data_IF_002796859870
#
_entry.id   IF_002796859870
#
_cell.length_a   1.000
_cell.length_b   1.000
_cell.length_c   1.000
_cell.angle_alpha   90.00
_cell.angle_beta   90.00
_cell.angle_gamma   90.00
#
_symmetry.space_group_name_H-M   'P 1'
#
loop_
_entity.id
_entity.type
_entity.pdbx_description
1 polymer ?
#
# COMPACT_ATOMS: atom_id res chain seq x y z
N UNK A 1 -13.16 31.63 15.16
CA UNK A 1 -12.80 31.36 13.46
C UNK A 1 -11.49 30.67 13.75
N UNK A 2 -10.82 29.42 13.31
CA UNK A 2 -9.98 29.13 13.12
C UNK A 2 -8.76 29.50 11.84
N UNK A 3 -7.94 30.07 11.86
CA UNK A 3 -7.02 29.98 10.15
C UNK A 3 -6.92 29.31 9.39
N UNK A 4 -7.58 29.09 8.73
CA UNK A 4 -7.47 27.35 8.16
C UNK A 4 -6.59 28.15 6.71
N UNK A 5 -5.71 27.58 6.56
CA UNK A 5 -4.44 27.99 5.28
C UNK A 5 -4.53 26.93 4.37
N UNK A 6 -5.47 27.38 2.93
CA UNK A 6 -5.49 25.99 2.31
C UNK A 6 -4.12 25.44 1.57
N UNK A 7 -3.82 24.29 1.40
CA UNK A 7 -2.31 23.54 1.22
C UNK A 7 -2.13 24.42 -0.19
N UNK A 8 -1.10 24.59 -0.76
CA UNK A 8 -0.95 24.68 -1.78
C UNK A 8 0.03 23.47 -3.17
N UNK A 9 -0.67 23.42 -4.21
CA UNK A 9 -0.47 22.28 -5.15
C UNK A 9 -0.12 22.99 -6.58
N UNK A 10 1.12 22.95 -6.82
CA UNK A 10 1.70 23.64 -8.36
C UNK A 10 1.47 25.40 -7.91
N UNK A 11 1.66 25.87 -6.92
CA UNK A 11 1.27 27.37 -6.82
C UNK A 11 0.01 27.82 -6.42
N UNK A 12 -0.94 26.12 -6.51
CA UNK A 12 -2.47 26.92 -6.39
C UNK A 12 -2.96 26.44 -5.06
N UNK A 13 -3.74 27.13 -4.61
CA UNK A 13 -4.24 27.06 -3.09
C UNK A 13 -5.85 25.53 -3.90
N UNK A 14 -5.62 24.85 -2.97
CA UNK A 14 -6.42 23.60 -2.83
C UNK A 14 -7.41 23.56 -1.89
N UNK A 15 -8.55 23.56 -2.38
CA UNK A 15 -9.60 23.27 -1.12
C UNK A 15 -9.57 21.23 -0.99
N UNK A 16 -9.68 21.00 0.35
CA UNK A 16 -9.92 19.54 0.49
C UNK A 16 -9.10 19.40 1.75
N UNK A 17 -9.45 18.27 2.55
CA UNK A 17 -8.99 17.85 3.55
C UNK A 17 -7.54 17.50 3.66
N UNK A 18 -6.69 18.28 4.14
CA UNK A 18 -5.09 17.89 4.60
C UNK A 18 -4.11 16.93 4.30
N UNK A 19 -4.86 15.89 4.60
CA UNK A 19 -4.93 14.61 4.41
C UNK A 19 -5.08 13.74 3.07
N UNK A 20 -6.23 14.19 2.86
CA UNK A 20 -6.59 13.97 1.29
C UNK A 20 -5.27 14.24 0.31
N UNK A 21 -4.86 15.94 0.43
CA UNK A 21 -4.27 16.34 -0.18
C UNK A 21 -2.67 15.41 -0.05
N UNK A 22 -2.26 15.27 1.22
CA UNK A 22 -1.03 14.33 1.20
C UNK A 22 -0.80 12.99 0.57
N UNK A 23 -2.14 12.15 0.95
CA UNK A 23 -2.07 11.17 -0.20
C UNK A 23 -2.31 11.27 -1.42
N UNK A 24 -2.91 12.26 -2.13
CA UNK A 24 -2.30 12.76 -3.44
C UNK A 24 -0.69 13.16 -3.60
N UNK A 25 -0.23 13.85 -2.82
CA UNK A 25 0.92 14.29 -3.45
C UNK A 25 1.86 13.04 -2.80
N UNK A 26 1.98 12.19 -1.73
CA UNK A 26 2.69 10.93 -1.73
C UNK A 26 2.34 9.58 -2.72
N UNK A 27 1.67 9.42 -3.50
CA UNK A 27 0.71 8.86 -4.17
C UNK A 27 1.60 9.36 -5.67
N UNK A 28 1.57 10.40 -6.14
CA UNK A 28 2.67 11.14 -6.82
C UNK A 28 4.36 10.97 -6.95
N UNK A 29 4.27 11.13 -5.92
CA UNK A 29 5.85 11.00 -5.60
C UNK A 29 6.16 9.51 -5.65
N UNK A 30 5.39 8.80 -5.24
CA UNK A 30 5.78 7.01 -5.35
C UNK A 30 5.47 6.43 -6.85
N UNK A 31 4.65 7.03 -7.70
CA UNK A 31 5.02 6.98 -8.92
C UNK A 31 5.79 7.33 -10.00
N UNK A 32 6.61 8.58 -9.64
CA UNK A 32 8.11 8.84 -10.47
C UNK A 32 9.04 7.84 -9.57
N UNK A 33 8.99 7.51 -8.19
CA UNK A 33 10.00 6.47 -7.82
C UNK A 33 10.22 5.47 -8.34
N UNK A 34 8.43 4.91 -8.92
CA UNK A 34 8.31 3.13 -9.43
C UNK A 34 9.17 2.91 -10.74
N UNK A 35 9.46 3.16 -11.31
CA UNK A 35 10.34 3.14 -12.59
C UNK A 35 11.91 2.78 -11.55
N UNK A 36 12.57 2.95 -10.82
CA UNK A 36 13.58 2.99 -10.54
C UNK A 36 13.57 1.99 -8.99
N UNK A 37 12.54 1.41 -8.33
CA UNK A 37 11.81 0.12 -7.80
C UNK A 37 12.41 -1.41 -8.06
N UNK A 38 13.27 -2.24 -7.31
CA UNK A 38 13.15 -3.19 -8.28
C UNK A 38 11.51 -3.95 -7.66
N UNK A 39 10.78 -4.30 -8.04
CA UNK A 39 9.27 -5.10 -7.97
C UNK A 39 9.53 -6.39 -7.17
N UNK A 40 10.26 -7.14 -7.56
CA UNK A 40 10.73 -8.12 -6.88
C UNK A 40 11.65 -7.84 -5.64
N UNK A 41 11.86 -6.74 -4.83
CA UNK A 41 12.63 -6.73 -3.44
C UNK A 41 11.76 -5.91 -2.18
N UNK A 42 11.89 -7.01 -1.44
CA UNK A 42 10.68 -6.68 -0.17
C UNK A 42 11.26 -5.06 0.32
N UNK A 43 12.54 -4.98 0.35
CA UNK A 43 12.69 -3.83 0.89
C UNK A 43 12.33 -2.01 -0.29
N UNK A 44 11.86 -2.68 -1.15
CA UNK A 44 11.59 -1.77 -1.99
C UNK A 44 9.88 -1.62 -1.92
N UNK A 45 9.45 -2.35 -1.56
CA UNK A 45 7.96 -2.75 -1.11
C UNK A 45 7.78 -1.78 -0.08
N UNK A 46 8.67 -1.70 1.34
CA UNK A 46 8.62 -1.45 2.37
C UNK A 46 8.64 -0.02 2.28
N UNK A 47 9.86 0.42 0.83
CA UNK A 47 10.00 1.89 0.97
C UNK A 47 8.88 2.92 0.24
N UNK A 48 8.16 1.98 -0.89
CA UNK A 48 7.21 2.32 -1.75
C UNK A 48 6.19 2.86 -0.52
N UNK A 49 5.41 1.79 0.17
CA UNK A 49 4.89 1.92 1.15
C UNK A 49 5.29 3.12 2.34
N UNK A 50 6.41 3.03 2.84
CA UNK A 50 6.94 4.45 3.54
C UNK A 50 6.50 5.61 2.90
N UNK A 51 6.87 5.75 1.35
CA UNK A 51 6.57 7.33 1.02
C UNK A 51 4.86 7.30 0.77
N UNK A 52 4.37 6.60 0.30
CA UNK A 52 2.61 6.13 0.15
C UNK A 52 2.48 6.66 1.60
N UNK A 53 2.23 6.40 2.94
CA UNK A 53 2.07 6.53 3.69
C UNK A 53 1.88 7.54 5.14
N UNK A 54 3.90 8.19 4.33
CA UNK A 54 4.41 9.70 4.71
C UNK A 54 3.72 10.70 5.58
N UNK A 55 3.53 10.67 6.74
CA UNK A 55 2.58 11.81 7.33
C UNK A 55 1.22 11.68 7.58
N UNK A 56 0.67 10.32 7.24
CA UNK A 56 -0.31 9.79 7.23
C UNK A 56 -0.67 8.78 8.58
N UNK A 57 0.06 8.12 8.44
CA UNK A 57 -0.12 6.73 9.53
C UNK A 57 1.61 6.51 10.07
N UNK A 58 1.72 6.23 11.42
CA UNK A 58 3.00 6.24 12.31
C UNK A 58 3.41 4.53 11.89
N UNK A 59 2.49 3.99 11.47
CA UNK A 59 3.46 2.71 11.01
C UNK A 59 3.24 2.60 9.26
N UNK A 60 4.03 3.31 8.48
CA UNK A 60 4.68 3.39 7.63
C UNK A 60 5.93 2.98 7.09
N UNK A 61 6.05 2.22 6.41
CA UNK A 61 7.52 1.43 5.44
C UNK A 61 7.85 0.48 6.25
N UNK A 62 6.68 -0.24 7.19
CA UNK A 62 7.28 -1.70 7.96
C UNK A 62 5.49 -2.53 8.01
N UNK A 63 5.98 -3.69 8.08
CA UNK A 63 5.02 -4.66 8.08
C UNK A 63 3.50 -4.41 9.76
N UNK A 64 2.64 -4.84 9.29
CA UNK A 64 1.98 -4.38 10.97
C UNK A 64 1.90 -5.33 11.90
N UNK A 65 2.07 -4.98 12.86
CA UNK A 65 2.45 -5.44 14.47
C UNK A 65 1.14 -6.38 14.63
N UNK A 66 -0.07 -5.69 14.82
CA UNK A 66 -1.39 -6.00 15.25
C UNK A 66 -1.87 -7.03 13.98
N UNK A 67 -2.77 -7.41 14.55
CA UNK A 67 -4.29 -8.34 13.53
C UNK A 67 -4.98 -6.91 13.17
N UNK A 68 -5.27 -7.46 11.82
CA UNK A 68 -5.86 -6.43 10.79
C UNK A 68 -7.73 -7.62 10.43
N UNK A 69 -8.66 -7.19 10.79
CA UNK A 69 -10.04 -7.71 10.15
C UNK A 69 -10.17 -6.81 8.81
N UNK A 70 -10.68 -8.52 7.54
CA UNK A 70 -11.17 -7.51 6.31
C UNK A 70 -13.01 -7.18 6.71
N UNK A 71 -13.36 -6.01 6.25
CA UNK A 71 -14.70 -6.15 6.77
C UNK A 71 -15.50 -5.81 5.28
N UNK A 72 -17.02 -6.16 4.82
CA UNK A 72 -17.44 -5.34 3.85
C UNK A 72 -18.57 -4.62 4.81
N UNK A 73 -18.65 -3.09 4.92
CA UNK A 73 -19.11 -2.38 5.13
C UNK A 73 -18.96 -2.24 6.89
N UNK A 74 -19.75 -2.89 7.69
CA UNK A 74 -19.75 -3.40 9.36
C UNK A 74 -19.21 -4.86 9.84
N UNK A 75 -19.28 -5.32 8.55
CA UNK A 75 -19.58 -7.15 8.69
C UNK A 75 -18.35 -7.56 8.25
N UNK A 76 -17.50 -8.35 9.30
CA UNK A 76 -16.87 -8.93 9.70
C UNK A 76 -16.17 -9.93 8.76
N UNK A 77 -15.89 -10.09 7.31
CA UNK A 77 -15.85 -11.12 6.48
C UNK A 77 -14.67 -12.10 6.92
N UNK A 78 -13.35 -12.04 7.25
CA UNK A 78 -12.31 -12.70 7.85
C UNK A 78 -11.47 -11.89 8.63
N UNK A 79 -10.52 -12.91 9.48
CA UNK A 79 -9.04 -12.56 9.98
C UNK A 79 -7.63 -12.07 9.04
N UNK A 80 -7.27 -11.35 8.58
CA UNK A 80 -5.96 -11.67 7.86
C UNK A 80 -5.03 -11.98 8.81
N UNK A 81 -3.81 -13.28 8.14
CA UNK A 81 -2.81 -14.00 9.59
C UNK A 81 -2.37 -13.17 10.34
N UNK A 82 -1.90 -13.86 11.10
CA UNK A 82 -1.54 -13.64 12.22
C UNK A 82 -0.01 -12.63 11.95
N UNK A 83 -0.15 -11.17 12.55
CA UNK A 83 1.28 -10.51 12.64
C UNK A 83 2.37 -10.89 12.45
N UNK A 84 2.80 -11.97 13.13
CA UNK A 84 4.26 -12.42 13.41
C UNK A 84 3.89 -13.27 11.96
N UNK A 85 3.68 -14.09 11.30
CA UNK A 85 3.77 -14.84 10.13
C UNK A 85 3.95 -13.81 8.97
N UNK A 86 3.59 -12.20 8.91
CA UNK A 86 3.30 -11.74 7.89
C UNK A 86 4.75 -11.61 6.88
N UNK A 87 6.55 -11.26 7.95
CA UNK A 87 6.96 -11.29 7.22
C UNK A 87 7.71 -12.80 6.24
N UNK A 88 7.60 -14.03 6.92
CA UNK A 88 7.62 -14.45 6.35
C UNK A 88 6.67 -15.17 4.91
N UNK A 89 5.25 -14.88 5.25
CA UNK A 89 4.46 -15.26 4.22
C UNK A 89 4.54 -14.29 2.87
N UNK A 90 5.27 -12.93 3.02
CA UNK A 90 5.51 -11.73 1.99
C UNK A 90 6.74 -12.21 1.48
N UNK A 91 8.26 -12.85 2.11
CA UNK A 91 9.38 -13.67 1.64
C UNK A 91 8.63 -14.20 0.90
N UNK A 92 8.27 -15.29 1.32
CA UNK A 92 7.97 -16.77 0.01
C UNK A 92 6.80 -16.47 -0.89
N UNK A 93 6.07 -15.34 -0.56
CA UNK A 93 5.37 -14.96 -2.03
C UNK A 93 6.46 -14.47 -2.95
N UNK A 94 7.37 -13.51 -2.52
CA UNK A 94 8.13 -12.89 -3.17
C UNK A 94 9.75 -13.89 -3.91
N UNK A 95 9.69 -15.03 -3.20
CA UNK A 95 10.51 -15.92 -3.78
C UNK A 95 9.65 -16.85 -4.54
N UNK A 96 8.44 -17.02 -4.47
CA UNK A 96 7.86 -17.53 -5.62
C UNK A 96 7.45 -16.98 -7.15
N UNK A 97 7.56 -15.53 -6.91
CA UNK A 97 7.51 -14.53 -7.77
C UNK A 97 8.37 -14.63 -8.48
N UNK A 98 9.79 -14.98 -8.62
CA UNK A 98 11.00 -14.78 -8.89
C UNK A 98 11.58 -16.28 -9.54
N UNK A 99 10.40 -17.18 -9.09
CA UNK A 99 11.36 -18.61 -9.55
C UNK A 99 9.99 -18.91 -10.41
N UNK A 100 8.94 -18.24 -10.09
CA UNK A 100 7.61 -18.97 -11.20
C UNK A 100 8.29 -18.63 -12.79
N UNK A 101 8.25 -20.03 -13.31
CA UNK A 101 7.50 -20.17 -14.60
C UNK A 101 6.76 -19.27 -15.93
N UNK A 102 5.31 -19.11 -15.08
CA UNK A 102 4.19 -18.46 -15.17
C UNK A 102 4.46 -17.34 -15.99
N UNK A 103 3.77 -16.62 -16.93
CA UNK A 103 4.04 -16.19 -17.96
C UNK A 103 3.78 -14.42 -16.78
N UNK A 104 4.30 -13.65 -16.87
CA UNK A 104 4.04 -12.24 -15.98
C UNK A 104 2.84 -12.10 -15.77
N UNK A 105 1.58 -11.81 -16.69
CA UNK A 105 0.69 -11.44 -15.95
C UNK A 105 -0.05 -12.30 -15.07
N UNK A 106 0.22 -13.22 -15.09
CA UNK A 106 -0.91 -14.72 -14.71
C UNK A 106 -0.04 -14.67 -13.44
N UNK A 107 1.07 -14.36 -13.05
CA UNK A 107 1.75 -14.28 -11.47
C UNK A 107 1.74 -13.32 -11.50
N UNK A 108 1.48 -11.80 -11.35
CA UNK A 108 0.74 -10.53 -11.15
C UNK A 108 0.00 -10.38 -10.89
N UNK A 109 -1.10 -11.58 -11.41
CA UNK A 109 -2.61 -11.50 -10.82
C UNK A 109 -2.84 -12.62 -9.61
N UNK A 110 -1.92 -13.64 -9.33
CA UNK A 110 -1.82 -14.90 -8.34
C UNK A 110 -0.81 -13.61 -7.25
N UNK A 111 0.13 -13.33 -7.45
CA UNK A 111 0.88 -12.15 -6.47
C UNK A 111 -0.06 -11.36 -5.84
N UNK A 112 -1.02 -10.77 -6.76
CA UNK A 112 -2.06 -9.76 -6.48
C UNK A 112 -2.85 -10.29 -5.32
N UNK A 113 -3.07 -11.76 -5.45
CA UNK A 113 -4.72 -12.42 -4.76
C UNK A 113 -3.50 -12.82 -3.64
N UNK A 114 -2.51 -12.75 -3.29
CA UNK A 114 -2.05 -13.85 -2.18
C UNK A 114 -1.68 -12.65 -1.00
N UNK A 115 -1.05 -11.20 -1.95
CA UNK A 115 -0.84 -10.22 -1.40
C UNK A 115 -1.83 -9.39 -0.81
N UNK A 116 -2.99 -9.40 -1.27
CA UNK A 116 -4.45 -8.85 -0.29
C UNK A 116 -4.88 -9.83 0.96
N UNK A 117 -4.66 -11.08 0.51
CA UNK A 117 -4.85 -12.23 1.44
C UNK A 117 -3.99 -11.97 2.58
N UNK A 118 -2.74 -11.79 2.82
CA UNK A 118 -2.12 -11.35 3.79
C UNK A 118 -2.12 -10.54 4.34
N UNK A 119 -2.72 -9.31 3.39
CA UNK A 119 -2.76 -7.69 4.08
C UNK A 119 -1.43 -7.50 5.13
N UNK A 120 0.05 -6.85 4.34
CA UNK A 120 0.59 -6.71 5.47
C UNK A 120 1.27 -5.50 5.99
N UNK A 121 0.23 -4.68 5.71
CA UNK A 121 0.53 -3.21 6.20
C UNK A 121 -1.29 -3.09 6.98
N UNK A 122 -0.91 -2.16 8.28
CA UNK A 122 -1.85 -1.59 8.65
C UNK A 122 -2.92 -0.85 8.51
N UNK A 123 -2.50 0.13 6.85
CA UNK A 123 -3.35 0.92 6.68
C UNK A 123 -2.12 1.38 5.30
N UNK A 124 -2.84 1.28 4.47
CA UNK A 124 -2.37 1.99 2.76
C UNK A 124 -2.45 0.27 1.78
N UNK A 125 -2.84 -0.68 2.03
CA UNK A 125 -2.65 -1.48 1.09
C UNK A 125 -3.56 -1.30 0.22
N UNK A 126 -4.64 -1.16 0.17
CA UNK A 126 -5.11 -0.36 -1.18
C UNK A 126 -4.88 0.26 -1.82
N UNK A 127 -4.17 1.75 -0.78
CA UNK A 127 -3.60 2.69 -2.02
C UNK A 127 -2.31 2.07 -2.50
N UNK A 128 -1.57 1.28 -2.14
CA UNK A 128 -0.70 0.13 -3.05
C UNK A 128 -1.28 -0.05 -4.68
N UNK A 129 -2.87 -0.11 -4.70
CA UNK A 129 -3.56 -0.50 -5.85
C UNK A 129 -3.49 0.24 -6.75
N UNK A 130 -3.16 1.50 -7.15
CA UNK A 130 -3.66 2.39 -8.24
C UNK A 130 -3.47 1.91 -9.91
N UNK A 131 -3.29 0.47 -9.95
CA UNK A 131 -3.61 -0.30 -11.19
C UNK A 131 -4.92 -0.86 -11.21
N UNK A 132 -6.40 -0.44 -10.44
CA UNK A 132 -7.53 -0.89 -11.34
C UNK A 132 -8.76 0.01 -10.65
N UNK A 133 -9.45 0.22 -11.36
CA UNK A 133 -10.87 0.67 -11.40
C UNK A 133 -12.13 -0.22 -10.96
N UNK A 134 -12.45 -0.78 -10.45
CA UNK A 134 -14.24 -1.21 -10.67
C UNK A 134 -15.13 -0.23 -10.11
N UNK A 135 -15.77 -0.13 -11.17
CA UNK A 135 -17.84 0.31 -11.48
C UNK A 135 -18.21 1.59 -10.07
#
# INVERSE_FOLDING_TARGET
>A
MSDYKPPILDGKRVLGNPNEIREVQNAYEAYELMMQLNPASVDDLLKAHKLMMSGLVPENGKFRSGGVGIFDGEVLIHMAPPAEFVPEHIHNLFAWYQQSELHPLIKSAVFHYEFEFIHPFAEGNVTLRHQQKAA
#
